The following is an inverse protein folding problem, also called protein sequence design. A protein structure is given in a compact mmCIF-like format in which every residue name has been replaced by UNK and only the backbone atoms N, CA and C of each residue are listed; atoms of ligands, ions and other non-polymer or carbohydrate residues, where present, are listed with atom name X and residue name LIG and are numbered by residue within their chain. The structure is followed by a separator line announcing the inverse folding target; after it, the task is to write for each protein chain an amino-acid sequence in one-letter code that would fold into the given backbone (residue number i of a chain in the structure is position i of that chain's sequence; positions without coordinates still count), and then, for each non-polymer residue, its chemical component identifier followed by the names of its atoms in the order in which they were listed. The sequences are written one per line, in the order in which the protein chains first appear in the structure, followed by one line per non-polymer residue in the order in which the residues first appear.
data_IF_715176775949
#
_entry.id   IF_715176775949
#
_cell.length_a   1.000
_cell.length_b   1.000
_cell.length_c   1.000
_cell.angle_alpha   90.00
_cell.angle_beta   90.00
_cell.angle_gamma   90.00
#
_symmetry.space_group_name_H-M   'P 1'
#
loop_
_entity.id
_entity.type
_entity.pdbx_description
1 polymer ?
#
# COMPACT_ATOMS: atom_id res chain seq x y z
N UNK A 1 -25.83 5.29 -18.94
CA UNK A 1 -24.44 4.55 -18.81
C UNK A 1 -23.96 4.64 -18.27
N UNK A 2 -22.96 4.49 -16.98
CA UNK A 2 -21.96 5.20 -16.16
C UNK A 2 -20.64 4.90 -16.86
N UNK A 3 -19.57 5.67 -17.57
CA UNK A 3 -18.27 5.68 -17.64
C UNK A 3 -17.73 5.12 -16.95
N UNK A 4 -17.57 4.93 -16.06
CA UNK A 4 -16.81 4.61 -14.77
C UNK A 4 -17.02 3.15 -14.19
N UNK A 5 -17.79 2.58 -14.53
CA UNK A 5 -18.41 1.45 -14.24
C UNK A 5 -17.81 0.07 -14.34
N UNK A 6 -16.50 -0.80 -13.64
CA UNK A 6 -15.48 -1.29 -14.21
C UNK A 6 -16.51 -2.91 -15.05
N UNK A 7 -15.60 -2.93 -15.66
CA UNK A 7 -16.38 -4.53 -16.47
C UNK A 7 -15.48 -5.42 -15.88
N UNK A 8 -16.62 -6.32 -15.14
CA UNK A 8 -15.80 -7.45 -14.21
C UNK A 8 -15.85 -8.55 -15.56
N UNK A 9 -14.73 -9.54 -15.46
CA UNK A 9 -15.30 -10.53 -16.21
C UNK A 9 -16.28 -11.81 -15.27
N UNK A 10 -17.34 -12.40 -16.52
CA UNK A 10 -18.36 -12.54 -16.45
C UNK A 10 -18.39 -13.77 -15.37
N UNK A 11 -17.65 -14.56 -15.39
CA UNK A 11 -16.59 -15.39 -14.71
C UNK A 11 -15.82 -15.84 -14.04
N UNK A 12 -15.84 -13.96 -13.31
CA UNK A 12 -15.09 -13.76 -11.90
C UNK A 12 -16.01 -14.14 -10.50
N UNK A 13 -15.49 -15.09 -10.04
CA UNK A 13 -15.85 -15.52 -8.86
C UNK A 13 -14.54 -15.55 -7.70
N UNK A 14 -15.66 -15.54 -6.38
CA UNK A 14 -14.42 -15.89 -4.94
C UNK A 14 -14.35 -17.10 -5.04
N UNK A 15 -12.96 -17.01 -4.61
CA UNK A 15 -12.26 -18.30 -3.67
C UNK A 15 -13.08 -18.17 -2.59
N UNK A 16 -13.66 -19.32 -2.44
CA UNK A 16 -14.92 -19.90 -1.32
C UNK A 16 -13.73 -19.70 0.11
N UNK A 17 -11.93 -20.66 -0.71
CA UNK A 17 -11.43 -21.07 0.75
C UNK A 17 -10.42 -19.85 0.81
N UNK A 18 -10.57 -18.88 2.06
CA UNK A 18 -9.74 -18.37 2.51
C UNK A 18 -8.76 -19.04 3.59
N UNK A 19 -7.18 -18.20 3.80
CA UNK A 19 -6.14 -18.64 4.37
C UNK A 19 -5.87 -17.25 5.19
N UNK A 20 -5.39 -17.46 6.24
CA UNK A 20 -4.61 -16.99 6.96
C UNK A 20 -3.03 -16.44 6.82
N UNK A 21 -2.23 -15.78 6.46
CA UNK A 21 -1.39 -15.32 6.01
C UNK A 21 -0.43 -14.08 6.70
N UNK A 22 -1.21 -13.46 7.85
CA UNK A 22 -0.46 -12.22 8.96
C UNK A 22 -1.74 -12.38 9.76
N UNK A 23 -1.00 -11.72 11.17
CA UNK A 23 -2.11 -11.98 12.67
C UNK A 23 -1.03 -10.71 13.02
N UNK A 24 -1.58 -10.36 14.26
CA UNK A 24 -1.18 -9.11 15.31
C UNK A 24 0.63 -9.21 15.08
N UNK A 25 1.11 -10.21 15.34
CA UNK A 25 2.70 -10.85 15.57
C UNK A 25 3.37 -10.34 14.22
N UNK A 26 2.80 -10.29 13.28
CA UNK A 26 3.43 -10.06 12.15
C UNK A 26 3.37 -8.41 11.31
N UNK A 27 1.98 -8.18 11.33
CA UNK A 27 1.37 -6.89 11.11
C UNK A 27 1.26 -5.87 11.85
N UNK A 28 1.52 -6.34 13.00
CA UNK A 28 1.24 -5.19 14.12
C UNK A 28 -0.12 -4.71 15.10
N UNK A 29 -0.64 -4.13 15.71
CA UNK A 29 -1.85 -3.79 16.49
C UNK A 29 -2.59 -2.43 15.57
N UNK A 30 -2.00 -1.46 15.01
CA UNK A 30 -2.29 -1.13 14.20
C UNK A 30 -2.23 -0.37 12.25
N UNK A 31 -2.39 -1.65 12.06
CA UNK A 31 -2.14 -1.52 10.10
C UNK A 31 -3.65 -0.94 9.75
N UNK A 32 -2.99 0.30 9.09
CA UNK A 32 -4.16 1.14 8.35
C UNK A 32 -4.33 1.57 7.53
N UNK A 33 -3.40 1.17 6.25
CA UNK A 33 -3.36 0.96 4.98
C UNK A 33 -3.49 -0.70 4.66
N UNK A 34 -3.99 -0.77 3.33
CA UNK A 34 -3.70 -2.30 2.09
C UNK A 34 -4.16 -1.87 1.17
N UNK A 35 -3.22 -2.51 0.05
CA UNK A 35 -3.33 -2.44 -1.35
C UNK A 35 -2.96 -3.95 -1.97
N UNK A 36 -3.59 -4.04 -2.90
CA UNK A 36 -3.46 -5.05 -3.78
C UNK A 36 -3.53 -5.18 -5.24
N UNK A 37 -2.28 -5.66 -5.60
CA UNK A 37 -1.81 -5.28 -7.25
C UNK A 37 -2.70 -6.08 -8.20
N UNK A 38 -2.20 -5.75 -9.27
CA UNK A 38 -2.77 -7.22 -10.18
C UNK A 38 -2.41 -8.39 -10.57
N UNK A 39 -0.91 -8.72 -9.65
CA UNK A 39 -0.22 -9.23 -9.73
C UNK A 39 -0.52 -10.34 -8.39
N UNK A 40 -1.98 -10.03 -7.74
CA UNK A 40 -2.17 -10.68 -6.08
C UNK A 40 -0.98 -10.07 -5.19
N UNK A 41 -0.07 -9.26 -5.23
CA UNK A 41 0.75 -8.89 -4.39
C UNK A 41 0.27 -7.93 -3.29
N UNK A 42 0.39 -8.13 -1.72
CA UNK A 42 -0.21 -7.56 -1.10
C UNK A 42 0.70 -6.41 -0.22
N UNK A 43 0.09 -5.31 -0.06
CA UNK A 43 0.69 -4.43 0.79
C UNK A 43 0.03 -4.02 1.69
N UNK A 44 0.57 -4.32 2.92
CA UNK A 44 0.41 -3.84 4.22
C UNK A 44 0.89 -2.71 4.79
N UNK A 45 0.32 -1.04 5.13
CA UNK A 45 1.35 0.04 6.20
C UNK A 45 0.68 -0.43 7.13
N UNK A 46 1.80 -0.57 7.99
CA UNK A 46 1.88 -0.33 9.97
C UNK A 46 2.04 0.87 10.60
N UNK A 47 1.32 1.56 11.45
CA UNK A 47 1.94 2.45 11.94
C UNK A 47 2.33 2.34 13.15
N UNK A 48 2.19 1.00 13.88
CA UNK A 48 2.78 0.49 15.14
C UNK A 48 4.11 0.27 14.55
N UNK A 49 4.73 -0.56 13.74
CA UNK A 49 5.79 -0.82 13.55
C UNK A 49 6.69 0.25 12.83
N UNK A 50 5.96 1.31 12.29
CA UNK A 50 6.75 2.28 11.38
C UNK A 50 6.89 1.31 9.80
N UNK A 51 5.93 0.43 9.51
CA UNK A 51 6.50 -0.63 8.52
C UNK A 51 5.92 -0.42 6.91
N UNK A 52 6.27 -1.01 5.75
CA UNK A 52 5.46 -1.56 5.05
C UNK A 52 5.58 -3.34 4.29
N UNK A 53 4.87 -3.77 5.06
CA UNK A 53 5.16 -5.50 4.78
C UNK A 53 4.57 -5.90 3.32
N UNK A 54 4.87 -6.54 2.38
CA UNK A 54 4.55 -6.88 1.25
C UNK A 54 4.73 -8.76 1.08
N UNK A 55 3.92 -9.55 0.83
CA UNK A 55 3.54 -10.46 0.33
C UNK A 55 3.14 -10.70 -1.06
N UNK A 56 3.94 -11.84 -1.62
CA UNK A 56 3.45 -12.38 -2.99
C UNK A 56 2.01 -13.25 -2.92
N UNK A 57 1.33 -13.60 -4.24
CA UNK A 57 0.64 -14.36 -4.05
C UNK A 57 0.76 -16.14 -3.32
N UNK A 58 0.06 -16.63 -2.68
CA UNK A 58 0.71 -18.01 -1.81
C UNK A 58 1.84 -17.69 -0.95
N UNK A 59 2.51 -16.69 -0.74
CA UNK A 59 3.41 -16.84 0.61
C UNK A 59 2.31 -16.45 2.28
N UNK A 60 3.21 -17.36 3.04
CA UNK A 60 2.46 -17.25 4.43
C UNK A 60 3.44 -15.62 5.33
N UNK A 61 4.58 -15.86 4.29
CA UNK A 61 5.71 -14.91 5.71
C UNK A 61 5.62 -13.40 4.51
N UNK A 62 6.20 -12.12 4.61
CA UNK A 62 6.40 -11.31 4.49
C UNK A 62 7.83 -11.42 3.40
N UNK A 63 7.75 -11.30 1.99
CA UNK A 63 8.82 -11.40 0.93
C UNK A 63 9.61 -9.98 1.07
N UNK A 64 8.84 -8.64 1.62
CA UNK A 64 9.79 -7.16 2.25
C UNK A 64 9.22 -6.63 3.31
N UNK A 65 10.59 -6.37 3.78
CA UNK A 65 9.54 -5.37 5.10
C UNK A 65 10.63 -4.00 4.59
N UNK A 66 10.04 -2.93 4.54
CA UNK A 66 10.34 -1.92 4.13
C UNK A 66 10.04 -0.66 5.54
N UNK A 67 11.22 -0.61 6.42
CA UNK A 67 11.01 0.36 7.61
C UNK A 67 11.44 1.39 7.56
N UNK A 68 12.85 1.27 6.98
CA UNK A 68 13.88 2.68 6.93
C UNK A 68 12.99 3.87 6.32
N UNK A 69 12.75 4.74 6.70
CA UNK A 69 11.99 6.25 5.65
C UNK A 69 10.94 6.18 5.64
N UNK A 70 9.85 4.76 6.84
CA UNK A 70 8.38 5.35 6.63
C UNK A 70 8.31 5.41 8.26
N UNK A 71 7.36 6.44 8.35
CA UNK A 71 6.24 6.90 10.06
C UNK A 71 4.87 6.85 9.72
N UNK A 72 4.54 6.28 10.89
CA UNK A 72 2.99 6.71 10.79
C UNK A 72 2.05 6.28 9.65
N UNK A 73 1.88 5.48 8.72
CA UNK A 73 1.53 5.74 7.43
C UNK A 73 0.24 5.06 7.87
N UNK A 74 -0.66 6.35 7.38
CA UNK A 74 -2.66 6.33 7.02
C UNK A 74 -2.90 5.76 5.95
N UNK A 75 -2.26 5.82 5.16
CA UNK A 75 -2.71 5.35 3.43
C UNK A 75 -1.09 5.18 2.57
N UNK A 76 -1.45 3.91 1.79
CA UNK A 76 -0.39 3.90 0.65
C UNK A 76 -1.25 3.82 -0.60
N UNK A 77 -0.64 4.21 -1.90
CA UNK A 77 -1.24 4.11 -2.87
C UNK A 77 0.03 2.79 -3.84
N UNK A 78 -0.28 2.01 -4.31
CA UNK A 78 1.30 1.58 -5.36
C UNK A 78 0.78 1.72 -6.88
N UNK A 79 1.65 2.31 -7.15
CA UNK A 79 1.63 2.05 -8.89
C UNK A 79 1.75 0.77 -10.14
N UNK A 80 1.58 0.77 -10.98
CA UNK A 80 1.81 -0.62 -11.87
C UNK A 80 3.39 -0.91 -11.59
N UNK A 81 4.16 -0.13 -11.68
CA UNK A 81 5.83 -0.24 -11.77
C UNK A 81 6.12 -0.57 -10.12
N UNK A 82 5.34 -0.55 -9.36
CA UNK A 82 5.58 -1.28 -8.16
C UNK A 82 5.98 0.00 -6.74
N UNK A 83 6.39 1.05 -7.65
CA UNK A 83 6.19 2.53 -6.40
C UNK A 83 5.38 2.52 -5.72
N UNK A 84 5.33 3.30 -4.29
CA UNK A 84 4.51 3.23 -3.44
C UNK A 84 5.07 4.49 -2.79
N UNK A 85 3.44 5.34 -2.85
CA UNK A 85 3.03 6.66 -2.60
C UNK A 85 2.86 6.17 -0.75
N UNK A 86 2.73 7.12 -0.24
CA UNK A 86 2.93 6.95 1.52
C UNK A 86 3.11 8.32 1.89
N UNK A 87 1.45 7.89 3.00
CA UNK A 87 1.41 9.02 3.97
C UNK A 87 2.28 8.81 4.60
N UNK A 88 2.63 10.29 4.96
CA UNK A 88 4.00 10.42 6.34
C UNK A 88 3.37 12.13 6.73
N UNK A 89 2.12 12.34 6.79
CA UNK A 89 1.52 13.84 6.65
C UNK A 89 1.71 14.02 8.68
N UNK A 90 1.10 12.87 9.25
CA UNK A 90 1.10 13.08 10.71
C UNK A 90 2.77 13.95 11.42
N UNK A 91 3.48 12.99 10.88
CA UNK A 91 4.91 13.22 11.66
C UNK A 91 6.07 14.02 10.77
N UNK A 92 5.89 13.99 9.23
CA UNK A 92 6.79 14.87 8.76
C UNK A 92 6.02 15.72 8.11
N UNK A 93 4.68 15.75 7.82
CA UNK A 93 4.23 16.59 7.21
C UNK A 93 4.44 16.78 5.71
N UNK A 94 4.55 15.85 5.15
CA UNK A 94 4.54 15.28 3.60
C UNK A 94 4.23 13.70 2.85
N UNK A 95 3.64 13.83 1.58
CA UNK A 95 3.21 12.49 0.87
C UNK A 95 4.81 12.35 0.30
N UNK A 96 5.77 10.97 0.67
CA UNK A 96 6.45 10.57 -0.53
C UNK A 96 6.44 8.93 -0.96
N UNK A 97 7.21 9.25 -2.03
CA UNK A 97 7.14 7.71 -2.72
C UNK A 97 8.56 7.00 -2.31
N UNK A 98 7.95 5.79 -2.19
CA UNK A 98 9.46 4.92 -2.26
C UNK A 98 9.28 4.01 -3.47
N UNK A 99 10.44 4.72 -4.35
CA UNK A 99 10.69 4.39 -5.64
C UNK A 99 11.27 2.58 -5.73
N UNK A 100 10.43 2.03 -6.65
CA UNK A 100 10.65 0.17 -6.50
C UNK A 100 12.25 -0.18 -7.08
N UNK A 101 12.62 0.77 -7.85
CA UNK A 101 13.82 0.42 -8.85
C UNK A 101 15.18 0.66 -7.92
N UNK A 102 15.29 1.59 -7.02
CA UNK A 102 16.10 2.31 -6.79
C UNK A 102 16.20 1.96 -5.01
N UNK A 103 14.78 1.67 -4.44
CA UNK A 103 14.54 1.47 -3.01
C UNK A 103 14.87 2.83 -2.22
N UNK A 104 14.75 3.93 -2.77
CA UNK A 104 14.84 5.35 -2.39
C UNK A 104 13.30 5.89 -2.03
N UNK A 105 13.65 6.69 -0.96
CA UNK A 105 12.72 7.38 -0.68
C UNK A 105 12.51 8.87 -1.71
N UNK A 106 11.78 9.69 -2.19
CA UNK A 106 11.60 11.02 -2.14
C UNK A 106 10.33 11.95 -1.82
N UNK A 107 10.45 12.78 -1.68
CA UNK A 107 9.50 13.48 -1.15
C UNK A 107 8.52 14.02 -2.20
N UNK A 108 7.31 14.08 -2.29
CA UNK A 108 6.90 14.73 -3.58
C UNK A 108 5.64 16.03 -3.23
N UNK A 109 5.28 15.99 -1.93
CA UNK A 109 4.35 17.16 -2.10
C UNK A 109 4.57 17.33 -0.13
N UNK A 110 4.20 18.42 0.30
CA UNK A 110 3.88 18.63 1.29
C UNK A 110 2.42 18.96 2.34
N UNK A 111 2.39 18.39 2.83
CA UNK A 111 0.50 18.30 3.75
C UNK A 111 0.87 18.85 4.84
N UNK A 112 -0.49 19.68 5.34
CA UNK A 112 -0.92 19.84 6.54
C UNK A 112 -0.16 19.01 7.86
N UNK A 113 -1.17 17.45 7.46
CA UNK A 113 -1.68 16.57 8.39
C UNK A 113 -1.81 15.54 7.52
N UNK A 114 -1.51 13.76 8.23
CA UNK A 114 -2.04 13.11 7.66
C UNK A 114 -3.38 12.66 6.56
N UNK A 115 -2.51 12.02 5.57
CA UNK A 115 -3.76 12.01 4.41
C UNK A 115 -4.79 10.40 4.59
N UNK A 116 -5.61 10.00 4.40
CA UNK A 116 -6.69 8.57 5.05
C UNK A 116 -6.48 7.86 4.05
N UNK A 117 -6.09 8.52 2.80
CA UNK A 117 -6.74 7.96 1.57
C UNK A 117 -5.68 8.56 0.37
N UNK A 118 -4.95 7.96 -0.16
CA UNK A 118 -4.14 8.45 -1.39
C UNK A 118 -4.71 7.67 -3.13
N UNK A 119 -4.73 8.51 -3.71
CA UNK A 119 -4.88 7.54 -5.06
C UNK A 119 -3.91 8.39 -6.28
N UNK A 120 -3.64 7.20 -6.89
CA UNK A 120 -2.68 7.99 -8.22
C UNK A 120 -3.49 7.83 -9.20
N UNK A 121 -4.25 8.52 -10.09
CA UNK A 121 -4.47 8.28 -11.65
C UNK A 121 -3.44 7.37 -12.90
N UNK A 122 -4.12 7.62 -14.00
CA UNK A 122 -3.41 6.87 -14.69
C UNK A 122 -2.55 7.70 -15.71
N UNK A 123 -2.65 8.98 -15.10
CA UNK A 123 -1.27 10.11 -15.64
C UNK A 123 -0.51 10.02 -14.68
N UNK A 124 -0.30 9.81 -13.43
CA UNK A 124 0.75 9.75 -11.99
C UNK A 124 0.55 10.91 -11.79
N UNK A 125 -0.83 11.66 -11.47
CA UNK A 125 -1.06 12.51 -10.88
C UNK A 125 -2.05 11.83 -9.02
N UNK A 126 -1.35 12.77 -8.15
CA UNK A 126 -1.68 12.21 -6.95
C UNK A 126 -3.41 12.95 -6.49
#
# INVERSE_FOLDING_TARGET
VSFNQPKFCPTAAWNKYAFTFANQSVVGEYPAAIFINTNNTVFIGDRQTDTILIWDENSTTPIKNISRGVWDPFSIFVTPNGDIYIDDGEQNGRVQIWIASTETFVTIMDVSRKCYGLFVDTNNSL
#
